data_IF_125244504663
#
_entry.id   IF_125244504663
#
_cell.length_a   1.000
_cell.length_b   1.000
_cell.length_c   1.000
_cell.angle_alpha   90.00
_cell.angle_beta   90.00
_cell.angle_gamma   90.00
#
_symmetry.space_group_name_H-M   'P 1'
#
loop_
_entity.id
_entity.type
_entity.pdbx_description
1 polymer ?
#
# COMPACT_ATOMS: atom_id res chain seq x y z
N UNK A 1 -9.41 9.35 19.85
CA UNK A 1 -10.03 9.47 18.87
C UNK A 1 -9.49 7.95 18.02
N UNK A 2 -10.24 7.34 17.26
CA UNK A 2 -10.26 6.05 16.41
C UNK A 2 -9.04 6.61 15.76
N UNK A 3 -7.67 5.92 16.03
CA UNK A 3 -6.34 5.46 15.29
C UNK A 3 -6.48 4.90 13.57
N UNK A 4 -6.34 6.19 12.90
CA UNK A 4 -6.15 5.57 11.64
C UNK A 4 -5.18 4.62 11.49
N UNK A 5 -5.81 2.91 11.64
CA UNK A 5 -4.88 2.51 10.87
C UNK A 5 -4.42 1.90 9.46
N UNK A 6 -3.70 2.58 8.86
CA UNK A 6 -3.79 2.43 7.37
C UNK A 6 -2.09 1.16 6.89
N UNK A 7 -1.37 1.33 8.32
CA UNK A 7 -0.13 -0.37 8.06
C UNK A 7 -0.65 -1.84 7.16
N UNK A 8 -2.06 -1.84 8.38
CA UNK A 8 -2.49 -3.31 8.30
C UNK A 8 -3.32 -3.90 6.72
N UNK A 9 -4.18 -2.59 6.25
CA UNK A 9 -4.19 -1.97 4.76
C UNK A 9 -3.55 -2.76 3.75
N UNK A 10 -2.83 -1.56 4.21
CA UNK A 10 -1.36 -1.76 3.42
C UNK A 10 -0.79 -2.92 2.88
N UNK A 11 -0.53 -3.78 4.19
CA UNK A 11 0.31 -4.74 4.58
C UNK A 11 -0.18 -6.17 3.87
N UNK A 12 -2.00 -6.39 3.94
CA UNK A 12 -2.63 -6.89 2.83
C UNK A 12 -2.42 -6.73 1.27
N UNK A 13 -2.49 -5.85 1.43
CA UNK A 13 -2.42 -5.48 -0.49
C UNK A 13 -1.23 -5.77 -0.80
N UNK A 14 0.26 -5.53 -0.19
CA UNK A 14 1.38 -5.66 -0.67
C UNK A 14 1.59 -7.46 -0.70
N UNK A 15 0.89 -7.83 0.29
CA UNK A 15 0.83 -9.55 0.03
C UNK A 15 0.03 -10.02 -0.65
N UNK A 16 -0.92 -9.27 -1.38
CA UNK A 16 -2.01 -9.90 -2.42
C UNK A 16 -1.18 -9.81 -3.77
N UNK A 17 -0.52 -8.72 -3.55
CA UNK A 17 0.70 -8.43 -4.94
C UNK A 17 1.17 -9.24 -5.20
N UNK A 18 2.30 -9.82 -4.45
CA UNK A 18 3.31 -10.94 -3.93
C UNK A 18 2.61 -12.23 -4.64
N UNK A 19 1.36 -12.44 -3.82
CA UNK A 19 0.90 -13.86 -4.42
C UNK A 19 0.42 -13.21 -5.87
N UNK A 20 -0.15 -12.50 -6.36
CA UNK A 20 -0.03 -12.24 -7.81
C UNK A 20 0.87 -12.26 -8.48
N UNK A 21 1.92 -11.96 -8.44
CA UNK A 21 3.28 -12.28 -9.12
C UNK A 21 3.46 -13.25 -9.14
N UNK A 22 3.51 -14.55 -8.31
CA UNK A 22 3.95 -15.94 -7.87
C UNK A 22 2.95 -16.61 -8.77
N UNK A 23 1.67 -16.20 -8.75
CA UNK A 23 1.11 -17.24 -9.72
C UNK A 23 0.94 -16.97 -10.73
N UNK A 24 1.33 -15.37 -11.70
CA UNK A 24 1.62 -15.01 -12.87
C UNK A 24 3.04 -15.70 -13.48
N UNK A 25 4.04 -15.73 -12.29
CA UNK A 25 4.82 -16.59 -12.65
C UNK A 25 4.65 -18.32 -13.21
N UNK A 26 4.11 -19.06 -12.55
CA UNK A 26 3.54 -19.99 -12.08
C UNK A 26 2.95 -20.24 -13.89
N UNK A 27 1.87 -19.53 -13.78
CA UNK A 27 1.05 -19.43 -15.12
C UNK A 27 1.98 -19.20 -16.49
N UNK A 28 2.76 -18.22 -16.27
CA UNK A 28 3.91 -17.96 -17.60
C UNK A 28 4.44 -19.31 -17.78
N UNK A 29 5.23 -20.17 -17.26
CA UNK A 29 5.16 -21.57 -17.89
C UNK A 29 4.60 -22.30 -18.37
N UNK A 30 3.66 -22.65 -18.63
CA UNK A 30 2.56 -23.03 -19.81
C UNK A 30 2.24 -22.42 -20.65
N UNK A 31 1.97 -21.14 -20.15
CA UNK A 31 0.84 -19.87 -20.97
C UNK A 31 1.69 -18.47 -21.57
N UNK A 32 3.07 -19.05 -22.51
CA UNK A 32 3.92 -17.57 -22.88
C UNK A 32 3.88 -17.47 -24.35
N UNK A 33 2.16 -17.15 -24.97
CA UNK A 33 2.42 -16.80 -26.17
C UNK A 33 1.45 -15.11 -26.11
N UNK A 34 0.99 -14.53 -27.20
CA UNK A 34 1.37 -13.26 -27.46
C UNK A 34 -0.34 -12.45 -26.56
N UNK A 35 -1.03 -13.46 -26.46
CA UNK A 35 -2.06 -13.08 -25.51
C UNK A 35 -1.50 -12.95 -24.06
N UNK A 36 -0.87 -13.79 -23.74
CA UNK A 36 0.16 -13.90 -22.17
C UNK A 36 0.42 -12.37 -22.35
N UNK A 37 1.62 -12.02 -23.20
CA UNK A 37 2.21 -11.02 -22.86
C UNK A 37 1.20 -9.80 -23.42
N UNK A 38 -0.03 -9.77 -23.73
CA UNK A 38 -0.58 -8.66 -23.59
C UNK A 38 -1.01 -8.53 -22.39
N UNK A 39 -1.34 -9.29 -21.41
CA UNK A 39 -2.11 -9.32 -20.38
C UNK A 39 -0.59 -8.79 -19.70
N UNK A 40 0.03 -9.38 -19.37
CA UNK A 40 1.14 -8.74 -18.86
C UNK A 40 1.72 -7.25 -19.21
N UNK A 41 1.76 -6.96 -19.98
CA UNK A 41 1.64 -5.48 -20.56
C UNK A 41 0.83 -4.49 -20.77
N UNK A 42 -0.27 -4.93 -20.27
CA UNK A 42 -1.55 -4.08 -20.30
C UNK A 42 -1.98 -3.59 -18.90
N UNK A 43 -1.70 -5.28 -18.10
CA UNK A 43 -2.60 -4.94 -16.92
C UNK A 43 -1.78 -5.30 -15.78
N UNK A 44 -0.69 -6.63 -15.83
CA UNK A 44 -0.01 -6.55 -14.87
C UNK A 44 0.99 -5.42 -14.25
N UNK A 45 1.82 -5.26 -15.63
CA UNK A 45 2.88 -4.07 -14.72
C UNK A 45 2.22 -2.92 -14.52
N UNK A 46 1.27 -2.22 -15.17
CA UNK A 46 0.25 -0.59 -14.90
C UNK A 46 0.05 -1.53 -13.78
N UNK A 47 -0.62 -2.33 -12.88
CA UNK A 47 -1.42 -2.59 -11.68
C UNK A 47 0.14 -2.97 -10.69
N UNK A 48 1.14 -2.87 -11.02
CA UNK A 48 2.25 -3.69 -10.29
C UNK A 48 2.69 -2.04 -9.49
N UNK A 49 2.94 -1.61 -10.82
CA UNK A 49 3.29 0.28 -10.34
C UNK A 49 2.23 1.20 -9.88
N UNK A 50 1.09 0.79 -9.69
CA UNK A 50 0.14 1.75 -9.41
C UNK A 50 -0.05 1.51 -7.69
N UNK A 51 -0.22 0.11 -7.45
CA UNK A 51 0.09 -0.52 -5.97
C UNK A 51 1.45 0.08 -5.64
N UNK A 52 2.40 -0.28 -5.78
CA UNK A 52 3.19 0.67 -5.38
C UNK A 52 3.63 1.69 -4.95
N UNK A 53 3.17 2.92 -6.31
CA UNK A 53 2.87 4.50 -5.81
C UNK A 53 1.47 4.32 -4.52
N UNK A 54 0.72 3.57 -4.40
CA UNK A 54 -0.39 3.25 -3.36
C UNK A 54 -0.24 3.17 -2.01
N UNK A 55 1.32 2.52 -2.39
CA UNK A 55 1.91 1.79 -0.66
C UNK A 55 2.71 2.96 -0.36
N UNK A 56 3.37 3.72 -1.12
CA UNK A 56 4.37 4.73 -0.86
C UNK A 56 3.69 5.82 -0.90
N UNK A 57 2.46 6.00 -0.97
CA UNK A 57 1.71 7.59 -0.53
C UNK A 57 0.48 7.07 1.13
N UNK A 58 0.60 5.95 1.28
CA UNK A 58 0.15 5.08 2.39
C UNK A 58 1.01 5.20 3.86
N UNK A 59 2.44 4.74 3.11
CA UNK A 59 3.25 5.57 4.34
C UNK A 59 3.64 6.71 4.39
N UNK A 60 3.46 7.89 3.31
CA UNK A 60 3.33 9.41 3.88
C UNK A 60 2.02 9.40 4.72
N UNK A 61 0.66 9.26 4.66
CA UNK A 61 -0.32 9.08 5.03
C UNK A 61 0.33 8.73 6.55
N UNK A 62 0.46 7.73 6.77
CA UNK A 62 0.82 6.60 7.91
C UNK A 62 1.49 8.05 9.29
N UNK A 63 2.64 8.23 8.61
CA UNK A 63 3.69 9.50 8.91
C UNK A 63 3.09 10.71 9.60
N UNK A 64 2.33 11.52 8.74
CA UNK A 64 1.50 12.41 9.01
C UNK A 64 0.78 12.43 10.16
N UNK A 65 -0.59 11.56 9.77
CA UNK A 65 -1.09 11.07 11.01
C UNK A 65 -0.79 10.68 12.49
N UNK A 66 0.14 9.96 12.18
CA UNK A 66 1.34 9.65 13.50
C UNK A 66 1.51 10.90 14.11
N UNK A 67 2.56 12.16 13.52
CA UNK A 67 2.89 13.15 13.70
C UNK A 67 1.47 14.11 14.00
N UNK A 68 0.58 14.20 13.88
CA UNK A 68 -0.69 15.25 14.23
C UNK A 68 -1.68 14.43 15.12
N UNK A 69 -1.33 13.39 15.44
CA UNK A 69 -1.72 12.41 16.80
C UNK A 69 -0.74 13.22 17.99
N UNK A 70 0.37 12.98 17.33
CA UNK A 70 1.24 13.41 19.07
C UNK A 70 1.11 14.60 19.34
N UNK A 71 1.42 15.96 18.04
CA UNK A 71 0.65 17.28 18.34
C UNK A 71 -0.37 17.50 19.55
N UNK A 72 -1.57 16.52 19.16
CA UNK A 72 -2.63 17.18 19.42
C UNK A 72 -2.66 16.20 20.98
N UNK A 73 -1.94 15.66 21.17
CA UNK A 73 -1.91 14.90 22.59
C UNK A 73 -0.47 16.17 23.57
N UNK A 74 0.19 16.14 22.69
CA UNK A 74 1.39 17.17 23.70
C UNK A 74 0.63 18.67 23.88
N UNK A 75 -0.27 18.86 23.03
CA UNK A 75 -1.17 20.28 23.29
C UNK A 75 -2.23 20.04 24.51
N UNK A 76 -2.75 18.62 25.12
CA UNK A 76 -3.64 18.40 26.12
C UNK A 76 -3.31 17.96 27.23
N UNK A 77 -1.49 18.05 27.28
CA UNK A 77 -0.96 17.96 28.37
C UNK A 77 -0.07 19.11 29.00
N UNK A 78 -0.39 20.17 27.62
CA UNK A 78 0.27 21.67 28.57
C UNK A 78 -1.37 22.34 28.37
N UNK A 79 -2.32 22.48 29.12
CA UNK A 79 -3.36 23.42 28.99
C UNK A 79 -2.99 24.37 30.04
N UNK A 80 -3.51 25.52 29.90
CA UNK A 80 -3.16 26.98 29.89
C UNK A 80 -3.20 27.24 31.60
N UNK A 81 -1.85 27.49 31.65
CA UNK A 81 -1.75 27.66 33.28
C UNK A 81 -2.38 29.25 33.10
N UNK A 82 -3.88 28.74 34.48
CA UNK A 82 -4.37 30.60 34.72
C UNK A 82 -3.24 30.96 35.70
#
# INVERSE_FOLDING_TARGET
MRHADFRSPAARLADAMKQLNIVWMDVREDWSDSVSQHVEDEYLVPLHGQVRAMLDTIEKLSEVTTRAERACMHQREHGPIL
#
